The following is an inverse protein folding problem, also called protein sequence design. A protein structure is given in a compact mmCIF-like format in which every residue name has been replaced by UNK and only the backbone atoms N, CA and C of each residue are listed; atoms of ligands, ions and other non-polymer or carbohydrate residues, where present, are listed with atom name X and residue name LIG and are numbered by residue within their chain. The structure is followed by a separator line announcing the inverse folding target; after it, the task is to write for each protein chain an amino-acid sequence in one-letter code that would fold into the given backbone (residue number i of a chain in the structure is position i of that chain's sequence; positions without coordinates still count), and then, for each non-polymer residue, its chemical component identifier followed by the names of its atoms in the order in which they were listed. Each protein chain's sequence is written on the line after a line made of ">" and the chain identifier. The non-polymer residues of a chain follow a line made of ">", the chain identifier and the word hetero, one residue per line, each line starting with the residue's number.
data_IF_455781562209
#
_entry.id   IF_455781562209
#
_cell.length_a   1.000
_cell.length_b   1.000
_cell.length_c   1.000
_cell.angle_alpha   90.00
_cell.angle_beta   90.00
_cell.angle_gamma   90.00
#
_symmetry.space_group_name_H-M   'P 1'
#
loop_
_entity.id
_entity.type
_entity.pdbx_description
1 polymer ?
#
# COMPACT_ATOMS: atom_id res chain seq x y z
N UNK A 1 15.48 -20.81 19.45
CA UNK A 1 16.37 -19.43 19.23
C UNK A 1 16.14 -18.36 18.28
N UNK A 2 15.90 -18.66 17.29
CA UNK A 2 15.49 -17.39 16.30
C UNK A 2 14.40 -17.17 16.28
N UNK A 3 13.29 -17.69 17.04
CA UNK A 3 11.70 -17.13 17.03
C UNK A 3 12.02 -15.99 17.96
N UNK A 4 12.73 -16.06 18.95
CA UNK A 4 12.61 -15.19 20.04
C UNK A 4 13.21 -13.94 19.65
N UNK A 5 14.10 -14.19 19.05
CA UNK A 5 14.99 -12.96 18.45
C UNK A 5 14.37 -12.03 17.71
N UNK A 6 13.48 -12.30 16.42
CA UNK A 6 12.50 -12.38 15.71
C UNK A 6 11.46 -11.56 16.27
N UNK A 7 10.73 -12.56 17.33
CA UNK A 7 9.79 -11.70 17.99
C UNK A 7 10.49 -10.07 18.91
N UNK A 8 11.55 -10.31 19.37
CA UNK A 8 12.27 -9.15 20.20
C UNK A 8 12.34 -8.41 19.08
N UNK A 9 13.13 -8.02 17.92
CA UNK A 9 13.22 -7.36 16.58
C UNK A 9 11.75 -6.81 16.41
N UNK A 10 10.55 -7.64 16.01
CA UNK A 10 9.82 -6.86 16.11
C UNK A 10 8.63 -6.35 16.67
N UNK A 11 8.73 -6.50 18.52
CA UNK A 11 8.15 -5.95 19.56
C UNK A 11 9.15 -4.58 19.24
N UNK A 12 10.71 -4.77 19.04
CA UNK A 12 11.20 -3.47 19.45
C UNK A 12 10.92 -2.60 18.20
N UNK A 13 10.82 -2.81 16.90
CA UNK A 13 10.61 -2.31 15.95
C UNK A 13 9.15 -1.03 15.87
N UNK A 14 8.17 -2.18 16.56
CA UNK A 14 6.59 -1.64 16.79
C UNK A 14 6.42 -0.27 18.17
N UNK A 15 7.84 -0.69 19.38
CA UNK A 15 7.99 -0.07 20.46
C UNK A 15 8.06 1.15 20.07
N UNK A 16 9.07 1.45 19.00
CA UNK A 16 9.89 2.16 18.55
C UNK A 16 8.87 3.38 17.57
N UNK A 17 8.22 2.56 16.22
CA UNK A 17 7.25 2.97 15.89
C UNK A 17 6.00 4.04 16.80
N UNK A 18 4.90 3.26 17.84
CA UNK A 18 4.33 3.91 18.55
C UNK A 18 5.25 4.80 19.80
N UNK A 19 6.40 5.11 19.93
CA UNK A 19 7.24 5.93 20.57
C UNK A 19 7.45 7.17 20.04
N UNK A 20 7.66 7.25 18.30
CA UNK A 20 7.98 8.38 17.49
C UNK A 20 6.30 8.84 17.19
N UNK A 21 5.30 7.79 16.70
CA UNK A 21 3.84 8.55 16.72
C UNK A 21 3.55 9.26 17.87
N UNK A 22 4.02 8.90 19.24
CA UNK A 22 3.38 10.03 20.18
C UNK A 22 4.25 10.93 20.23
N UNK A 23 5.32 11.04 19.99
CA UNK A 23 6.07 12.34 20.02
C UNK A 23 5.35 13.36 19.06
N UNK A 24 5.69 13.04 17.64
CA UNK A 24 4.68 13.81 16.75
C UNK A 24 3.38 14.07 17.11
N UNK A 25 2.32 13.25 17.74
CA UNK A 25 1.21 13.65 18.07
C UNK A 25 1.25 14.57 19.25
N UNK A 26 2.39 14.68 20.60
CA UNK A 26 2.18 15.50 20.92
C UNK A 26 2.90 16.95 20.40
N UNK A 27 4.04 16.75 19.44
CA UNK A 27 4.54 18.38 18.73
C UNK A 27 3.58 18.99 17.61
N UNK A 28 2.37 18.22 17.55
CA UNK A 28 1.46 18.46 16.68
C UNK A 28 0.68 19.82 17.00
N UNK A 29 0.47 20.84 16.81
CA UNK A 29 -0.45 21.84 16.86
C UNK A 29 -1.76 21.80 15.87
N UNK A 30 -2.47 20.84 17.15
CA UNK A 30 -4.12 20.86 16.46
C UNK A 30 -5.18 21.53 15.90
N UNK A 31 -4.54 22.98 16.28
CA UNK A 31 -5.26 24.52 15.89
C UNK A 31 -4.93 24.11 14.28
N UNK A 32 -3.84 24.22 13.81
CA UNK A 32 -3.23 25.10 12.77
C UNK A 32 -3.35 23.35 11.97
N UNK A 33 -3.69 22.14 12.44
CA UNK A 33 -4.23 21.18 11.45
C UNK A 33 -5.67 21.32 11.11
N UNK A 34 -6.02 21.78 12.41
CA UNK A 34 -7.87 21.61 11.91
C UNK A 34 -8.17 23.08 10.99
N UNK A 35 -7.21 24.24 11.27
CA UNK A 35 -7.53 25.15 10.47
C UNK A 35 -7.07 24.38 8.55
N UNK A 36 -6.14 24.20 8.44
CA UNK A 36 -5.56 23.39 7.13
C UNK A 36 -6.71 22.59 6.48
N UNK A 37 -7.86 21.50 7.93
CA UNK A 37 -8.71 20.98 7.04
C UNK A 37 -9.83 21.73 6.93
N UNK A 38 -10.06 22.62 7.77
CA UNK A 38 -11.31 23.67 7.38
C UNK A 38 -11.07 24.79 6.19
N UNK A 39 -9.80 25.37 5.67
CA UNK A 39 -9.50 25.96 5.18
C UNK A 39 -9.66 25.40 3.41
N UNK A 40 -10.09 23.79 3.41
CA UNK A 40 -10.07 23.50 2.15
C UNK A 40 -11.43 23.67 1.71
N UNK A 41 -11.64 24.11 -0.10
CA UNK A 41 -12.61 24.41 -0.26
C UNK A 41 -13.13 23.41 -0.56
N UNK A 42 -14.73 23.27 -1.06
CA UNK A 42 -15.63 21.83 -0.93
C UNK A 42 -15.17 21.24 -2.08
N UNK A 43 -14.82 21.99 -3.09
CA UNK A 43 -14.20 21.34 -4.67
C UNK A 43 -13.54 20.72 -4.49
N UNK A 44 -12.34 21.08 -3.76
CA UNK A 44 -11.15 19.78 -2.98
C UNK A 44 -11.42 18.76 -2.46
N UNK A 45 -12.29 18.61 -1.60
CA UNK A 45 -13.14 17.47 -0.85
C UNK A 45 -13.33 16.75 -2.15
N UNK A 46 -14.17 17.51 -2.77
CA UNK A 46 -15.10 16.14 -3.85
C UNK A 46 -14.14 15.96 -4.91
N UNK A 47 -12.92 16.56 -5.09
CA UNK A 47 -11.58 15.92 -5.92
C UNK A 47 -11.04 15.03 -5.58
N UNK A 48 -10.76 15.47 -3.98
CA UNK A 48 -10.26 14.14 -3.50
C UNK A 48 -10.77 12.93 -3.18
N UNK A 49 -12.14 13.23 -3.07
CA UNK A 49 -12.97 11.73 -2.83
C UNK A 49 -13.01 11.24 -4.02
N UNK A 50 -13.44 11.68 -5.35
CA UNK A 50 -13.42 11.62 -6.80
C UNK A 50 -12.00 10.64 -7.59
N UNK A 51 -10.90 11.42 -6.99
CA UNK A 51 -9.79 11.01 -7.46
C UNK A 51 -9.29 9.99 -6.27
N UNK A 52 -9.52 9.69 -5.26
CA UNK A 52 -9.54 8.60 -4.32
C UNK A 52 -10.11 7.68 -4.80
N UNK A 53 -11.10 7.85 -5.23
CA UNK A 53 -12.04 6.34 -6.47
C UNK A 53 -11.31 5.75 -7.01
N UNK A 54 -10.91 7.05 -7.74
CA UNK A 54 -10.29 6.45 -9.41
C UNK A 54 -8.91 5.81 -8.89
N UNK A 55 -7.89 6.07 -7.78
CA UNK A 55 -7.18 5.71 -7.33
C UNK A 55 -6.75 4.13 -7.08
N UNK A 56 -7.96 3.79 -7.00
CA UNK A 56 -8.39 1.92 -6.62
C UNK A 56 -8.15 1.40 -7.97
N UNK A 57 -8.21 2.09 -9.14
CA UNK A 57 -8.67 1.35 -10.26
C UNK A 57 -7.18 1.11 -10.88
N UNK A 58 -5.83 1.61 -11.05
CA UNK A 58 -4.87 1.12 -11.52
C UNK A 58 -4.32 -0.43 -10.45
N UNK A 59 -5.23 -0.83 -9.23
CA UNK A 59 -4.81 -1.29 -8.17
C UNK A 59 -5.38 -2.56 -8.57
N UNK A 60 -6.54 -3.05 -9.53
CA UNK A 60 -6.90 -3.95 -10.09
C UNK A 60 -5.86 -5.06 -10.72
N UNK A 61 -4.88 -3.98 -11.41
CA UNK A 61 -3.92 -4.80 -12.23
C UNK A 61 -3.42 -6.00 -11.50
N UNK A 62 -3.35 -5.82 -10.17
CA UNK A 62 -2.92 -6.82 -9.49
C UNK A 62 -3.80 -8.24 -9.17
N UNK A 63 -5.46 -8.29 -9.07
CA UNK A 63 -6.40 -9.02 -9.59
C UNK A 63 -6.13 -9.77 -11.45
N UNK A 64 -6.13 -9.18 -12.03
CA UNK A 64 -6.07 -9.37 -13.67
C UNK A 64 -4.73 -9.91 -13.69
N UNK A 65 -3.68 -9.92 -12.76
CA UNK A 65 -2.47 -10.35 -13.29
C UNK A 65 -2.91 -12.24 -12.11
N UNK A 66 -3.22 -11.91 -11.12
CA UNK A 66 -3.59 -13.12 -9.94
C UNK A 66 -4.36 -14.29 -11.35
N UNK A 67 -5.38 -13.72 -11.76
CA UNK A 67 -6.41 -14.24 -12.77
C UNK A 67 -5.44 -14.99 -14.05
N UNK A 68 -4.40 -14.17 -14.53
CA UNK A 68 -3.77 -15.03 -15.54
C UNK A 68 -2.98 -15.77 -15.08
N UNK A 69 -2.36 -16.29 -13.94
CA UNK A 69 -1.80 -16.74 -13.18
C UNK A 69 -2.97 -18.40 -12.83
N UNK A 70 -3.96 -18.01 -13.25
CA UNK A 70 -4.81 -19.17 -12.50
C UNK A 70 -4.85 -19.82 -13.61
N UNK A 71 -5.21 -21.22 -13.84
CA UNK A 71 -5.88 -22.14 -15.13
C UNK A 71 -7.65 -21.62 -15.11
N UNK A 72 -7.93 -21.29 -14.35
CA UNK A 72 -9.19 -20.83 -14.34
C UNK A 72 -9.66 -19.39 -14.60
N UNK A 73 -10.90 -19.86 -15.48
CA UNK A 73 -10.99 -18.52 -16.78
C UNK A 73 -12.44 -17.38 -15.86
N UNK A 74 -11.78 -16.30 -15.13
CA UNK A 74 -12.41 -15.39 -14.36
C UNK A 74 -13.53 -14.98 -15.19
N UNK A 75 -14.62 -14.24 -15.27
CA UNK A 75 -15.43 -13.13 -15.71
C UNK A 75 -14.67 -11.69 -15.29
N UNK A 76 -14.32 -10.97 -16.44
CA UNK A 76 -13.87 -9.64 -15.90
C UNK A 76 -14.93 -8.88 -14.97
N UNK A 77 -16.15 -9.11 -15.14
CA UNK A 77 -16.71 -7.95 -14.08
C UNK A 77 -16.90 -9.08 -12.90
N UNK A 78 -16.63 -10.12 -12.90
CA UNK A 78 -16.33 -10.75 -11.52
C UNK A 78 -14.49 -9.86 -10.91
N UNK A 79 -13.80 -10.13 -11.66
CA UNK A 79 -12.16 -9.87 -11.25
C UNK A 79 -12.70 -8.08 -10.91
N UNK A 80 -13.25 -7.24 -11.28
CA UNK A 80 -13.29 -5.97 -10.93
C UNK A 80 -14.00 -5.52 -9.74
N UNK A 81 -15.00 -6.76 -9.69
CA UNK A 81 -15.80 -6.68 -8.29
C UNK A 81 -15.07 -6.94 -7.07
N UNK A 82 -14.22 -8.00 -7.30
CA UNK A 82 -13.39 -8.78 -6.37
C UNK A 82 -12.50 -7.77 -5.87
N UNK A 83 -11.53 -7.18 -7.32
CA UNK A 83 -10.69 -6.65 -7.07
C UNK A 83 -10.76 -5.04 -6.35
N UNK A 84 -11.56 -4.63 -6.52
CA UNK A 84 -12.39 -3.09 -5.96
C UNK A 84 -12.35 -3.42 -4.85
N UNK A 85 -12.97 -4.78 -4.20
CA UNK A 85 -13.44 -4.39 -2.25
C UNK A 85 -12.16 -5.49 -1.85
N UNK A 86 -11.25 -6.31 -2.42
CA UNK A 86 -9.77 -6.37 -2.26
C UNK A 86 -9.04 -5.07 -2.05
N UNK A 87 -8.89 -4.57 -2.91
CA UNK A 87 -7.51 -3.14 -2.56
C UNK A 87 -8.41 -2.15 -1.68
N UNK A 88 -9.77 -2.35 -1.89
CA UNK A 88 -10.54 -0.95 -0.89
C UNK A 88 -10.12 -1.69 0.98
N UNK A 89 -10.42 -2.86 0.96
CA UNK A 89 -10.11 -3.42 2.02
C UNK A 89 -8.59 -3.41 2.80
N UNK A 90 -7.93 -3.79 2.20
CA UNK A 90 -6.00 -3.74 2.20
C UNK A 90 -6.00 -2.41 2.56
N UNK A 91 -6.19 -1.31 1.76
CA UNK A 91 -5.71 -0.34 1.54
C UNK A 91 -6.17 0.66 3.20
N UNK A 92 -7.49 0.31 3.82
CA UNK A 92 -7.67 0.52 5.34
C UNK A 92 -7.07 0.01 5.91
N UNK A 93 -7.19 -1.22 6.05
CA UNK A 93 -6.50 -1.84 7.16
C UNK A 93 -5.39 -2.17 7.45
N UNK A 94 -4.65 -1.91 6.41
CA UNK A 94 -2.89 -2.13 6.44
C UNK A 94 -2.07 -2.82 6.90
N UNK A 95 -2.94 -3.99 7.34
CA UNK A 95 -2.43 -5.76 8.01
C UNK A 95 -0.94 -6.20 6.59
N UNK A 96 -0.37 -5.25 6.04
CA UNK A 96 0.80 -5.91 5.46
C UNK A 96 0.33 -6.99 4.40
N UNK A 97 -0.26 -7.05 3.61
CA UNK A 97 -1.19 -8.09 2.63
C UNK A 97 -1.56 -8.94 2.92
N UNK A 98 -1.45 -9.34 4.23
CA UNK A 98 -2.46 -10.49 4.77
C UNK A 98 -4.37 -10.59 4.32
N UNK A 99 -4.28 -9.31 4.63
CA UNK A 99 -5.70 -9.41 4.46
C UNK A 99 -6.19 -9.42 3.10
N UNK A 100 -5.40 -8.63 1.93
CA UNK A 100 -5.55 -8.60 0.46
C UNK A 100 -5.47 -10.15 0.17
N UNK A 101 -3.94 -10.73 0.40
CA UNK A 101 -3.68 -12.24 0.65
C UNK A 101 -5.10 -13.56 0.20
N UNK A 102 -5.60 -12.89 1.76
CA UNK A 102 -7.12 -13.74 2.31
C UNK A 102 -8.17 -13.51 1.66
N UNK A 103 -8.65 -12.27 1.15
CA UNK A 103 -10.23 -12.10 0.68
C UNK A 103 -8.69 -12.34 -1.34
N UNK A 104 -8.43 -12.19 -1.55
CA UNK A 104 -8.21 -13.14 -2.65
C UNK A 104 -7.97 -14.77 -2.97
N UNK A 105 -7.23 -15.35 -2.05
CA UNK A 105 -7.60 -16.54 -1.65
C UNK A 105 -8.83 -17.30 -1.68
N UNK A 106 -10.27 -16.32 -1.19
CA UNK A 106 -11.58 -16.43 -1.08
C UNK A 106 -11.95 -16.60 -2.33
N UNK A 107 -11.70 -15.38 -2.80
CA UNK A 107 -12.24 -15.03 -4.12
C UNK A 107 -11.72 -16.30 -5.57
N UNK A 108 -10.69 -16.15 -5.73
CA UNK A 108 -10.21 -16.72 -6.74
C UNK A 108 -9.26 -18.02 -6.47
N UNK A 109 -9.53 -18.34 -4.93
CA UNK A 109 -8.54 -19.91 -4.80
C UNK A 109 -9.83 -21.12 -4.58
N UNK A 110 -11.06 -20.85 -5.24
CA UNK A 110 -12.27 -22.36 -4.59
C UNK A 110 -11.89 -23.41 -5.66
N UNK A 111 -11.72 -22.98 -6.78
CA UNK A 111 -11.19 -24.45 -7.71
C UNK A 111 -9.42 -24.83 -7.85
N UNK A 112 -8.73 -24.06 -7.43
CA UNK A 112 -7.24 -23.59 -7.48
C UNK A 112 -6.42 -24.12 -6.05
N UNK A 113 -5.33 -25.26 -6.74
CA UNK A 113 -4.63 -25.59 -5.74
C UNK A 113 -3.94 -24.36 -4.58
N UNK A 114 -4.20 -24.43 -3.38
CA UNK A 114 -3.73 -23.82 -2.34
C UNK A 114 -2.31 -23.27 -2.83
N UNK A 115 -1.43 -24.27 -3.19
CA UNK A 115 -0.19 -23.64 -3.77
C UNK A 115 0.41 -22.72 -5.17
N UNK A 116 -0.70 -23.22 -6.03
CA UNK A 116 -0.98 -22.18 -6.91
C UNK A 116 -1.56 -20.71 -6.77
N UNK A 117 -2.53 -20.19 -5.61
CA UNK A 117 -2.90 -19.20 -5.33
C UNK A 117 -1.50 -18.72 -4.60
N UNK A 118 -1.39 -19.37 -3.60
CA UNK A 118 0.18 -18.93 -3.21
C UNK A 118 1.41 -18.48 -4.14
N UNK A 119 1.70 -18.99 -4.88
CA UNK A 119 2.81 -18.75 -5.85
C UNK A 119 2.33 -17.60 -6.56
N UNK A 120 1.18 -17.40 -7.27
CA UNK A 120 0.20 -16.50 -7.85
C UNK A 120 0.78 -15.05 -7.08
N UNK A 121 -0.32 -14.90 -5.33
CA UNK A 121 0.19 -14.34 -4.71
C UNK A 121 1.89 -13.75 -4.10
N UNK A 122 2.64 -15.01 -3.86
CA UNK A 122 4.15 -14.53 -3.93
C UNK A 122 4.72 -13.41 -5.27
N UNK A 123 4.40 -13.92 -6.38
CA UNK A 123 4.79 -13.43 -7.42
C UNK A 123 4.63 -11.93 -7.87
N UNK A 124 3.23 -11.80 -7.64
CA UNK A 124 2.82 -10.13 -6.92
C UNK A 124 3.36 -9.43 -6.58
N UNK A 125 3.61 -10.19 -4.68
CA UNK A 125 4.64 -9.36 -3.58
C UNK A 125 5.84 -9.29 -4.34
N UNK A 126 6.29 -9.82 -4.96
CA UNK A 126 7.77 -9.44 -5.90
C UNK A 126 7.54 -7.89 -6.52
N UNK A 127 6.47 -8.08 -7.95
CA UNK A 127 6.72 -6.96 -8.55
C UNK A 127 6.15 -5.72 -7.98
N UNK A 128 5.20 -5.29 -7.05
CA UNK A 128 4.80 -4.25 -6.12
C UNK A 128 6.28 -4.21 -5.11
N UNK A 129 7.15 -4.75 -4.93
CA UNK A 129 8.32 -4.70 -3.98
C UNK A 129 9.44 -3.73 -5.11
N UNK A 130 9.18 -4.31 -6.15
CA UNK A 130 10.22 -4.12 -7.49
C UNK A 130 9.68 -3.07 -7.91
N UNK A 131 8.30 -2.46 -8.22
CA UNK A 131 7.84 -1.45 -8.58
C UNK A 131 7.86 -0.55 -7.70
N UNK A 132 8.26 -0.38 -6.48
CA UNK A 132 7.93 0.41 -5.43
C UNK A 132 9.38 0.72 -5.43
N UNK A 133 10.15 -0.19 -5.09
CA UNK A 133 11.87 0.43 -5.54
C UNK A 133 12.38 0.87 -6.63
N UNK A 134 12.06 0.76 -8.02
CA UNK A 134 11.87 1.48 -9.17
C UNK A 134 11.02 2.97 -8.83
N UNK A 135 10.34 3.53 -8.60
CA UNK A 135 9.49 4.60 -8.18
C UNK A 135 10.33 5.42 -7.41
N UNK A 136 11.46 4.61 -6.32
CA UNK A 136 12.18 5.08 -4.96
C UNK A 136 13.39 5.90 -6.14
N UNK A 137 14.30 4.71 -6.78
CA UNK A 137 15.38 5.21 -7.87
C UNK A 137 14.76 6.11 -8.86
N UNK A 138 13.83 6.34 -9.31
CA UNK A 138 13.25 7.49 -10.19
C UNK A 138 13.34 8.82 -9.32
N UNK A 139 12.48 8.61 -7.90
CA UNK A 139 12.49 9.81 -7.28
C UNK A 139 14.00 10.50 -6.48
N UNK A 140 14.50 9.51 -6.37
CA UNK A 140 16.16 9.69 -5.80
C UNK A 140 16.71 10.49 -7.27
N UNK A 141 16.50 10.36 -8.63
CA UNK A 141 17.05 10.46 -9.32
C UNK A 141 16.59 12.01 -9.97
N UNK A 142 15.37 11.96 -9.92
CA UNK A 142 14.49 13.61 -9.69
C UNK A 142 15.01 14.61 -8.57
N UNK A 143 15.21 13.89 -7.96
CA UNK A 143 16.27 15.08 -6.33
C UNK A 143 17.63 15.51 -6.85
N UNK A 144 18.45 14.05 -7.45
CA UNK A 144 19.55 14.73 -7.34
C UNK A 144 20.63 15.00 -8.74
N UNK A 145 19.58 14.33 -9.80
CA UNK A 145 19.84 14.84 -11.01
C UNK A 145 19.24 15.62 -11.71
N UNK A 146 18.04 15.75 -11.62
CA UNK A 146 17.36 17.57 -12.20
C UNK A 146 17.06 18.78 -10.97
N UNK A 147 17.56 18.05 -9.93
CA UNK A 147 17.79 19.10 -8.96
C UNK A 147 16.41 19.57 -8.44
N UNK A 148 14.93 19.49 -8.74
CA UNK A 148 13.72 19.20 -8.59
C UNK A 148 13.52 18.45 -7.28
N UNK A 149 12.97 20.18 -6.36
CA UNK A 149 12.64 19.79 -4.87
C UNK A 149 14.17 19.68 -4.04
N UNK A 150 15.48 20.39 -4.40
CA UNK A 150 16.41 21.05 -3.66
C UNK A 150 16.18 21.50 -1.99
N UNK A 151 14.91 21.50 -1.57
CA UNK A 151 14.63 21.74 -0.43
C UNK A 151 14.80 20.57 0.51
N UNK A 152 14.48 19.36 -0.32
CA UNK A 152 14.60 17.96 0.52
C UNK A 152 15.59 17.50 0.33
N UNK A 153 17.32 17.79 -0.31
CA UNK A 153 18.40 17.26 -0.25
C UNK A 153 19.00 17.85 1.14
N UNK A 154 18.26 18.81 2.15
CA UNK A 154 18.73 19.32 3.32
C UNK A 154 18.46 17.95 4.30
N UNK A 155 17.61 17.55 4.45
CA UNK A 155 17.44 16.35 4.98
C UNK A 155 18.08 14.57 4.15
N UNK A 156 19.08 14.84 3.70
CA UNK A 156 20.05 13.93 2.92
C UNK A 156 20.61 13.53 4.19
N UNK A 157 21.02 12.56 4.55
CA UNK A 157 21.86 11.75 5.96
C UNK A 157 23.17 11.86 5.60
N UNK A 158 23.62 12.20 3.92
CA UNK A 158 24.82 11.46 3.64
C UNK A 158 25.44 12.61 2.65
#
# INVERSE_FOLDING_TARGET
>A
KSTILQLMFVASVLILVLVEISKIIRDVDWNQVSDGLLSQSIFSIIMMLILGMFSVTPMLIYDISITSFLSEKFNWKYILKSGWITNTFTNIAGFGGILGATLRASFYGKKSSKKQVLYAISKIALFLLAGLSIYCWVSLFIIFGLHIGAGLTKYWIW
#
